data_IF_143220726577
#
_entry.id   IF_143220726577
#
_cell.length_a   1.000
_cell.length_b   1.000
_cell.length_c   1.000
_cell.angle_alpha   90.00
_cell.angle_beta   90.00
_cell.angle_gamma   90.00
#
_symmetry.space_group_name_H-M   'P 1'
#
loop_
_entity.id
_entity.type
_entity.pdbx_description
1 polymer ?
#
# COMPACT_ATOMS: atom_id res chain seq x y z
N UNK A 1 18.21 -25.00 42.83
CA UNK A 1 17.58 -26.08 42.13
C UNK A 1 16.94 -25.51 40.89
N UNK A 2 17.24 -26.22 39.57
CA UNK A 2 17.74 -25.73 38.35
C UNK A 2 16.63 -25.20 37.54
N UNK A 3 17.27 -24.53 36.30
CA UNK A 3 16.32 -23.57 35.53
C UNK A 3 15.75 -24.28 34.70
N UNK A 4 14.24 -23.83 34.33
CA UNK A 4 13.58 -24.54 33.31
C UNK A 4 13.09 -23.58 32.06
N UNK A 5 13.42 -23.26 31.09
CA UNK A 5 13.97 -22.59 30.03
C UNK A 5 12.26 -22.76 29.05
N UNK A 6 11.73 -22.06 28.94
CA UNK A 6 10.70 -21.76 27.60
C UNK A 6 11.22 -22.23 26.10
N UNK A 7 10.37 -23.10 25.87
CA UNK A 7 11.00 -23.70 24.36
C UNK A 7 10.53 -22.48 23.52
N UNK A 8 11.40 -22.57 22.41
CA UNK A 8 11.01 -22.09 21.08
C UNK A 8 9.72 -22.35 20.70
N UNK A 9 8.91 -21.47 20.32
CA UNK A 9 7.79 -21.63 19.45
C UNK A 9 7.94 -21.39 17.86
N UNK A 10 8.58 -22.07 16.82
CA UNK A 10 9.15 -21.84 15.45
C UNK A 10 9.05 -23.75 14.84
N UNK A 11 7.76 -23.90 15.77
CA UNK A 11 7.48 -25.13 14.88
C UNK A 11 5.82 -25.41 15.25
N UNK A 12 5.03 -24.88 14.22
CA UNK A 12 4.07 -25.31 13.40
C UNK A 12 3.65 -24.55 12.54
N UNK A 13 3.75 -23.86 11.57
CA UNK A 13 3.10 -23.72 10.18
C UNK A 13 2.82 -24.52 9.50
N UNK A 14 1.27 -25.21 10.45
CA UNK A 14 0.34 -25.85 8.94
C UNK A 14 -0.01 -25.25 7.83
N UNK A 15 -0.12 -26.32 6.28
CA UNK A 15 -0.80 -26.06 5.20
C UNK A 15 -2.50 -26.01 5.36
N UNK A 16 -3.10 -26.03 7.08
CA UNK A 16 -4.49 -26.76 6.76
C UNK A 16 -5.08 -25.28 7.70
N UNK A 17 -5.92 -24.88 6.90
CA UNK A 17 -6.53 -23.37 7.41
C UNK A 17 -7.42 -24.13 8.98
N UNK A 18 -6.96 -23.18 9.93
CA UNK A 18 -8.15 -23.39 11.60
C UNK A 18 -9.29 -23.10 11.63
N UNK A 19 -9.78 -22.97 10.41
CA UNK A 19 -11.25 -22.37 10.49
C UNK A 19 -12.29 -23.07 9.79
N UNK A 20 -12.99 -23.31 10.32
CA UNK A 20 -14.62 -24.10 10.15
C UNK A 20 -15.65 -23.53 8.83
N UNK A 21 -15.18 -24.11 7.92
CA UNK A 21 -16.15 -23.61 6.50
C UNK A 21 -17.77 -23.30 7.10
N UNK A 22 -17.85 -22.22 7.07
CA UNK A 22 -19.40 -22.07 6.60
C UNK A 22 -20.52 -22.72 5.41
N UNK A 23 -21.53 -23.07 5.69
CA UNK A 23 -22.51 -23.86 4.98
C UNK A 23 -23.00 -23.50 3.71
N UNK A 24 -22.56 -21.94 3.27
CA UNK A 24 -23.21 -21.44 1.97
C UNK A 24 -21.66 -20.40 2.05
N UNK A 25 -20.90 -21.23 1.16
CA UNK A 25 -19.64 -20.37 0.39
C UNK A 25 -20.47 -19.98 -0.76
N UNK A 26 -20.44 -18.41 -1.32
CA UNK A 26 -20.36 -17.91 -2.23
C UNK A 26 -19.21 -17.98 -3.88
N UNK A 27 -19.02 -18.03 -4.37
CA UNK A 27 -17.80 -17.80 -5.71
C UNK A 27 -17.20 -16.73 -5.22
N UNK A 28 -17.53 -16.09 -4.60
CA UNK A 28 -16.54 -14.67 -4.08
C UNK A 28 -15.48 -15.45 -2.62
N UNK A 29 -16.66 -16.17 -1.90
CA UNK A 29 -15.78 -16.82 -0.59
C UNK A 29 -14.99 -17.60 -1.36
N UNK A 30 -14.93 -18.37 -1.78
CA UNK A 30 -14.26 -19.45 -2.65
C UNK A 30 -12.88 -18.86 -3.37
N UNK A 31 -13.49 -17.73 -4.01
CA UNK A 31 -12.07 -16.65 -4.98
C UNK A 31 -10.99 -16.22 -3.63
N UNK A 32 -11.54 -15.90 -3.07
CA UNK A 32 -11.06 -15.38 -1.85
C UNK A 32 -10.04 -16.05 -0.80
N UNK A 33 -10.50 -17.38 -0.41
CA UNK A 33 -9.53 -18.45 0.29
C UNK A 33 -8.92 -19.17 -0.91
N UNK A 34 -9.15 -19.32 -1.83
CA UNK A 34 -8.46 -19.83 -3.04
C UNK A 34 -6.90 -18.91 -3.14
N UNK A 35 -7.19 -17.54 -3.68
CA UNK A 35 -6.16 -16.75 -4.09
C UNK A 35 -5.96 -16.14 -2.90
N UNK A 36 -6.05 -15.71 -2.10
CA UNK A 36 -5.49 -14.72 -0.81
C UNK A 36 -5.67 -15.58 0.47
N UNK A 37 -6.74 -16.02 1.10
CA UNK A 37 -6.87 -16.59 2.11
C UNK A 37 -5.74 -17.82 2.30
N UNK A 38 -5.80 -19.26 1.90
CA UNK A 38 -4.85 -20.04 2.03
C UNK A 38 -3.73 -19.82 1.47
N UNK A 39 -3.28 -18.87 0.08
CA UNK A 39 -1.55 -18.50 -0.30
C UNK A 39 -1.23 -17.67 1.29
N UNK A 40 -1.34 -16.85 1.45
CA UNK A 40 -1.07 -15.79 2.47
C UNK A 40 -1.61 -16.12 3.48
N UNK A 41 -2.18 -16.50 4.20
CA UNK A 41 -3.13 -16.55 5.09
C UNK A 41 -3.95 -15.11 5.96
N UNK A 42 -4.32 -14.55 4.89
CA UNK A 42 -4.76 -12.95 4.85
C UNK A 42 -6.54 -13.02 4.89
N UNK A 43 -7.12 -12.56 5.88
CA UNK A 43 -8.85 -13.02 5.71
C UNK A 43 -9.14 -11.70 5.16
N UNK A 44 -10.21 -11.64 3.82
CA UNK A 44 -11.02 -10.81 3.50
C UNK A 44 -12.34 -10.70 4.15
N UNK A 45 -12.48 -9.40 4.94
CA UNK A 45 -14.01 -9.56 5.37
C UNK A 45 -14.25 -8.63 4.26
N UNK A 46 -15.89 -8.88 3.56
CA UNK A 46 -16.43 -8.03 2.43
C UNK A 46 -17.65 -8.26 2.67
N UNK A 47 -18.37 -8.70 3.12
CA UNK A 47 -19.40 -8.95 3.46
C UNK A 47 -19.59 -8.15 5.83
N UNK A 48 -20.29 -7.22 5.71
CA UNK A 48 -20.39 -6.88 7.05
C UNK A 48 -20.72 -7.29 8.23
N UNK A 49 -19.93 -6.62 9.10
CA UNK A 49 -20.01 -7.27 10.03
C UNK A 49 -19.72 -6.69 11.11
N UNK A 50 -20.87 -6.15 12.10
CA UNK A 50 -20.45 -4.71 12.95
C UNK A 50 -19.09 -5.42 14.00
N UNK A 51 -19.10 -6.57 14.32
CA UNK A 51 -17.82 -6.74 15.41
C UNK A 51 -16.79 -6.76 14.65
N UNK A 52 -16.15 -6.48 13.44
CA UNK A 52 -14.86 -6.04 13.09
C UNK A 52 -14.42 -4.63 13.03
N UNK A 53 -15.71 -3.39 12.73
CA UNK A 53 -15.40 -2.28 12.44
C UNK A 53 -15.02 -1.75 13.48
N UNK A 54 -15.33 -2.09 14.87
CA UNK A 54 -14.76 -1.74 16.21
C UNK A 54 -14.73 -0.20 16.71
N UNK A 55 -15.27 0.56 15.96
CA UNK A 55 -15.76 2.29 16.21
C UNK A 55 -17.52 2.09 15.95
N UNK A 56 -17.96 2.90 16.93
CA UNK A 56 -19.57 3.77 16.30
C UNK A 56 -19.53 4.34 15.39
N UNK A 57 -18.83 3.88 14.12
CA UNK A 57 -19.10 4.51 12.94
C UNK A 57 -20.31 4.09 12.16
N UNK A 58 -21.11 4.83 11.61
CA UNK A 58 -22.38 4.27 10.72
C UNK A 58 -21.88 4.28 9.51
N UNK A 59 -21.53 2.64 8.61
CA UNK A 59 -21.38 2.55 7.63
C UNK A 59 -21.94 1.27 7.07
N UNK A 60 -21.73 1.42 5.58
CA UNK A 60 -22.32 0.57 4.51
C UNK A 60 -21.87 -1.14 4.52
N UNK A 61 -22.62 -1.94 4.40
CA UNK A 61 -21.70 -3.34 3.56
C UNK A 61 -20.74 -3.01 1.99
N UNK A 62 -19.83 -3.31 1.54
CA UNK A 62 -19.39 -2.82 0.59
C UNK A 62 -19.94 -3.96 -0.56
N UNK A 63 -20.08 -3.10 -1.81
CA UNK A 63 -20.54 -4.05 -2.75
C UNK A 63 -19.63 -5.14 -3.20
N UNK A 64 -20.45 -6.13 -3.39
CA UNK A 64 -19.42 -7.53 -3.74
C UNK A 64 -18.29 -7.40 -5.53
N UNK A 65 -18.94 -6.37 -6.19
CA UNK A 65 -18.15 -6.39 -7.81
C UNK A 65 -16.76 -5.22 -7.58
N UNK A 66 -16.94 -4.10 -6.06
CA UNK A 66 -16.30 -3.42 -5.99
C UNK A 66 -14.53 -3.75 -4.69
N UNK A 67 -15.47 -4.86 -3.88
CA UNK A 67 -14.93 -6.16 -2.75
C UNK A 67 -13.67 -7.05 -3.72
N UNK A 68 -15.10 -7.34 -4.93
CA UNK A 68 -13.57 -7.96 -6.27
C UNK A 68 -12.26 -7.55 -6.35
N UNK A 69 -13.20 -6.34 -7.36
CA UNK A 69 -11.76 -5.67 -7.80
C UNK A 69 -10.85 -4.97 -6.67
N UNK A 70 -11.08 -4.53 -5.09
CA UNK A 70 -10.34 -4.62 -4.41
C UNK A 70 -9.08 -5.92 -4.04
N UNK A 71 -9.77 -6.69 -4.01
CA UNK A 71 -9.19 -8.44 -3.49
C UNK A 71 -7.81 -8.49 -4.81
N UNK A 72 -8.63 -8.09 -6.16
CA UNK A 72 -7.41 -8.44 -7.31
C UNK A 72 -6.62 -7.52 -7.40
N UNK A 73 -6.67 -6.34 -6.69
CA UNK A 73 -5.20 -5.11 -7.09
C UNK A 73 -4.78 -5.54 -5.93
N UNK A 74 -4.92 -6.01 -4.80
CA UNK A 74 -4.88 -5.96 -3.65
C UNK A 74 -3.24 -7.29 -3.95
N UNK A 75 -4.04 -7.98 -4.54
CA UNK A 75 -3.37 -9.34 -5.06
C UNK A 75 -2.08 -8.66 -5.88
N UNK A 76 -2.48 -7.89 -6.89
CA UNK A 76 -1.49 -7.20 -8.04
C UNK A 76 -0.76 -6.37 -7.32
N UNK A 77 -0.78 -5.59 -6.96
CA UNK A 77 0.14 -4.61 -6.51
C UNK A 77 0.72 -4.60 -5.39
N UNK A 78 0.24 -5.49 -4.55
CA UNK A 78 0.81 -5.55 -3.21
C UNK A 78 1.44 -6.75 -2.64
N UNK A 79 0.57 -8.13 -2.79
CA UNK A 79 0.90 -9.68 -2.28
C UNK A 79 1.55 -10.14 -3.35
N UNK A 80 1.41 -9.59 -4.49
CA UNK A 80 2.52 -10.70 -5.73
C UNK A 80 4.15 -9.95 -5.84
N UNK A 81 3.87 -8.84 -5.55
CA UNK A 81 5.32 -7.71 -5.60
C UNK A 81 6.50 -8.37 -4.67
N UNK A 82 5.46 -8.45 -3.11
CA UNK A 82 6.82 -9.26 -2.53
C UNK A 82 6.79 -10.78 -2.54
N UNK A 83 6.31 -11.68 -2.83
CA UNK A 83 5.81 -12.57 -3.50
C UNK A 83 6.82 -13.12 -4.05
N UNK A 84 7.18 -12.25 -4.98
CA UNK A 84 8.33 -12.25 -6.44
C UNK A 84 9.76 -12.07 -5.85
N UNK A 85 9.45 -11.29 -4.47
CA UNK A 85 10.90 -10.55 -3.97
C UNK A 85 11.40 -11.45 -3.23
N UNK A 86 10.38 -11.85 -1.99
CA UNK A 86 10.90 -12.37 -0.75
C UNK A 86 10.23 -14.18 -0.59
N UNK A 87 9.03 -14.57 -1.51
CA UNK A 87 8.48 -15.64 -1.61
C UNK A 87 7.60 -15.88 -0.63
N UNK A 88 6.47 -16.44 -0.74
CA UNK A 88 5.27 -16.17 0.23
C UNK A 88 5.29 -16.28 1.89
N UNK A 89 6.16 -17.07 2.20
CA UNK A 89 6.65 -17.14 3.49
C UNK A 89 6.50 -16.33 4.18
N UNK A 90 7.22 -15.16 3.92
CA UNK A 90 7.34 -13.88 3.98
C UNK A 90 6.37 -13.06 3.73
N UNK A 91 4.99 -12.90 3.04
CA UNK A 91 4.35 -12.36 3.00
C UNK A 91 3.27 -12.71 4.27
N UNK A 92 3.03 -14.27 4.39
CA UNK A 92 2.76 -14.13 5.54
C UNK A 92 3.21 -14.32 6.68
N UNK A 93 4.11 -13.68 6.29
CA UNK A 93 4.67 -13.18 7.71
C UNK A 93 4.65 -11.76 8.06
N UNK A 94 4.62 -10.55 7.32
CA UNK A 94 4.84 -8.99 7.34
C UNK A 94 4.09 -8.59 6.83
N UNK A 95 2.63 -9.32 6.75
CA UNK A 95 1.87 -8.55 6.01
C UNK A 95 0.35 -8.68 7.20
N UNK A 96 -0.65 -7.11 7.16
CA UNK A 96 -1.86 -7.48 7.92
C UNK A 96 -2.54 -9.22 7.79
N UNK A 97 -3.22 -9.26 9.16
CA UNK A 97 -3.61 -10.67 8.95
C UNK A 97 -4.89 -10.45 8.38
N UNK A 98 -5.68 -9.22 8.52
CA UNK A 98 -7.07 -9.35 7.57
C UNK A 98 -7.10 -7.55 7.53
N UNK A 99 -8.16 -7.70 6.20
CA UNK A 99 -8.54 -6.52 5.58
C UNK A 99 -10.24 -6.68 5.47
N UNK A 100 -10.31 -5.62 6.46
CA UNK A 100 -11.97 -5.66 6.48
C UNK A 100 -12.24 -4.38 5.43
N UNK A 101 -13.87 -4.43 4.48
CA UNK A 101 -13.77 -3.57 3.61
C UNK A 101 -15.48 -2.98 3.98
N UNK A 102 -15.38 -1.70 3.48
CA UNK A 102 -16.77 -0.88 4.03
C UNK A 102 -17.21 -0.68 2.91
N UNK A 103 -18.54 -0.07 2.63
CA UNK A 103 -18.98 0.63 1.81
C UNK A 103 -18.77 2.23 1.80
N UNK A 104 -19.41 2.75 2.56
CA UNK A 104 -19.44 4.30 2.69
C UNK A 104 -17.96 4.73 3.38
N UNK A 105 -17.95 5.90 3.31
CA UNK A 105 -17.07 7.01 4.34
C UNK A 105 -16.85 6.82 5.77
N UNK A 106 -16.37 6.37 7.00
CA UNK A 106 -16.74 7.06 7.96
C UNK A 106 -16.58 8.25 8.24
N UNK A 107 -17.76 8.87 8.71
CA UNK A 107 -17.80 10.13 8.74
C UNK A 107 -17.67 10.41 9.90
N UNK A 108 -16.36 11.23 10.92
CA UNK A 108 -16.41 11.94 12.01
C UNK A 108 -16.96 13.06 12.12
N UNK A 109 -17.85 13.11 13.25
CA UNK A 109 -18.58 13.82 13.74
C UNK A 109 -17.97 15.28 14.27
N UNK A 110 -18.32 16.68 14.62
CA UNK A 110 -17.44 17.89 14.48
C UNK A 110 -16.45 17.21 16.54
N UNK A 111 -15.90 18.17 16.40
CA UNK A 111 -15.09 19.24 15.86
C UNK A 111 -14.66 18.97 14.52
N UNK A 112 -13.97 17.72 14.42
CA UNK A 112 -12.77 17.06 13.05
C UNK A 112 -13.50 17.51 11.38
N UNK A 113 -15.00 17.24 11.61
CA UNK A 113 -15.66 17.39 10.36
C UNK A 113 -15.15 16.68 9.45
N UNK A 114 -14.98 15.38 9.60
CA UNK A 114 -13.82 14.51 8.43
C UNK A 114 -13.87 13.11 7.73
N UNK A 115 -13.29 13.04 7.18
CA UNK A 115 -13.77 11.09 6.66
C UNK A 115 -12.53 10.08 6.88
N UNK A 116 -12.72 9.37 7.77
CA UNK A 116 -11.75 8.54 7.34
C UNK A 116 -12.03 7.46 6.72
N UNK A 117 -10.84 6.79 5.97
CA UNK A 117 -10.72 6.38 4.58
C UNK A 117 -10.05 4.78 4.85
N UNK A 118 -9.15 4.85 5.96
CA UNK A 118 -8.61 3.64 6.51
C UNK A 118 -8.59 3.70 7.34
N UNK A 119 -8.43 2.73 8.31
CA UNK A 119 -7.95 2.86 9.84
C UNK A 119 -7.58 1.05 10.43
N UNK A 120 -6.64 1.29 10.99
CA UNK A 120 -5.96 0.35 11.75
C UNK A 120 -6.08 -0.69 13.18
N UNK A 121 -6.40 -1.75 13.20
CA UNK A 121 -6.95 -2.32 14.49
C UNK A 121 -5.42 -3.05 15.26
N UNK A 122 -5.10 -2.21 15.63
CA UNK A 122 -3.93 -2.83 17.00
C UNK A 122 -2.66 -3.54 15.69
N UNK A 123 -2.51 -2.86 14.71
CA UNK A 123 -1.81 -3.18 13.02
C UNK A 123 -1.91 -5.03 12.41
N UNK A 124 -3.36 -5.24 12.89
CA UNK A 124 -2.89 -6.81 12.77
C UNK A 124 -4.28 -6.75 11.75
N UNK A 125 -5.26 -5.49 11.77
CA UNK A 125 -6.31 -5.42 10.73
C UNK A 125 -6.28 -4.31 9.89
N UNK A 126 -6.30 -3.87 8.69
CA UNK A 126 -6.45 -2.67 8.05
C UNK A 126 -7.89 -3.31 7.85
N UNK A 127 -8.78 -1.43 7.79
CA UNK A 127 -10.08 -1.06 7.65
C UNK A 127 -10.13 -0.57 6.40
N UNK A 128 -10.61 -0.72 4.98
CA UNK A 128 -10.57 -0.01 4.35
C UNK A 128 -12.36 0.50 3.48
N UNK A 129 -12.41 1.70 3.88
CA UNK A 129 -13.73 2.54 3.95
C UNK A 129 -14.06 2.79 2.15
N UNK A 130 -15.50 3.09 2.13
CA UNK A 130 -15.76 3.54 1.00
C UNK A 130 -15.18 2.88 -0.30
N UNK A 131 -15.25 1.51 -0.08
CA UNK A 131 -14.91 0.90 -1.43
C UNK A 131 -15.98 0.65 -2.00
N UNK A 132 -17.43 1.30 -1.82
CA UNK A 132 -18.44 1.26 -2.96
C UNK A 132 -17.76 2.45 -4.60
N UNK A 133 -17.11 3.40 -3.55
CA UNK A 133 -16.07 4.14 -4.91
C UNK A 133 -15.07 3.17 -5.34
N UNK A 134 -14.62 2.48 -5.02
CA UNK A 134 -13.20 1.69 -5.39
C UNK A 134 -13.63 1.28 -6.72
N UNK A 135 -13.39 1.83 -7.73
CA UNK A 135 -14.05 1.49 -9.11
C UNK A 135 -13.47 1.67 -10.40
N UNK A 136 -12.54 0.74 -10.60
CA UNK A 136 -11.85 0.38 -11.72
C UNK A 136 -12.32 -0.41 -13.12
N UNK A 137 -12.87 -0.12 -13.70
CA UNK A 137 -13.67 -0.76 -14.85
C UNK A 137 -13.03 -1.55 -16.11
N UNK A 138 -13.01 -2.28 -16.58
CA UNK A 138 -11.68 -3.05 -17.36
C UNK A 138 -11.77 -2.08 -18.76
N UNK A 139 -10.52 -1.70 -19.31
CA UNK A 139 -10.38 -1.03 -20.23
C UNK A 139 -10.00 -2.21 -20.71
N UNK A 140 -9.98 -3.52 -21.06
CA UNK A 140 -9.56 -4.25 -21.86
C UNK A 140 -10.22 -4.37 -23.57
N UNK A 141 -11.59 -3.92 -23.81
CA UNK A 141 -11.66 -3.43 -25.09
C UNK A 141 -11.11 -2.59 -25.97
N UNK A 142 -10.81 -1.66 -25.24
CA UNK A 142 -10.23 -0.37 -25.76
C UNK A 142 -8.47 -0.38 -25.53
N UNK A 143 -7.80 -1.29 -24.91
CA UNK A 143 -6.52 -2.10 -24.94
C UNK A 143 -6.64 -2.95 -26.71
N UNK A 144 -7.33 -3.48 -27.00
CA UNK A 144 -7.65 -4.74 -28.11
C UNK A 144 -7.51 -3.31 -29.25
N UNK A 145 -8.34 -2.30 -29.34
CA UNK A 145 -8.35 -1.33 -30.52
C UNK A 145 -6.96 -0.89 -30.57
N UNK A 146 -6.13 -0.55 -29.25
CA UNK A 146 -5.23 0.31 -29.22
C UNK A 146 -3.86 -1.07 -30.08
N UNK A 147 -4.25 -2.42 -29.65
CA UNK A 147 -3.21 -3.25 -30.10
C UNK A 147 -3.20 -4.17 -31.16
N UNK A 148 -4.36 -3.44 -31.96
CA UNK A 148 -5.22 -3.42 -32.99
C UNK A 148 -4.46 -2.37 -34.29
N UNK A 149 -4.59 -1.04 -34.06
CA UNK A 149 -4.15 -0.60 -34.58
C UNK A 149 -2.19 -0.17 -34.55
N UNK A 150 -1.72 -0.86 -33.37
CA UNK A 150 -0.52 -1.09 -33.28
C UNK A 150 0.18 -1.82 -34.29
N UNK A 151 -1.12 -3.06 -34.75
CA UNK A 151 -0.33 -3.90 -35.86
C UNK A 151 -0.58 -3.43 -37.00
N UNK A 152 -1.44 -3.09 -37.56
CA UNK A 152 -1.76 -1.57 -38.64
C UNK A 152 -0.83 -1.06 -38.94
N UNK A 153 -0.12 0.11 -37.95
CA UNK A 153 0.88 0.87 -38.16
C UNK A 153 2.14 0.11 -38.65
N UNK A 154 2.57 -1.30 -38.15
CA UNK A 154 3.58 -1.78 -38.92
C UNK A 154 3.46 -1.76 -40.04
N UNK A 155 2.44 -1.37 -41.14
CA UNK A 155 1.93 -1.67 -42.22
C UNK A 155 1.81 -0.11 -43.51
N UNK A 156 1.03 0.58 -42.05
CA UNK A 156 0.14 1.79 -42.72
C UNK A 156 0.79 2.70 -41.52
N UNK A 157 1.86 3.73 -41.87
CA UNK A 157 1.96 4.88 -40.75
C UNK A 157 0.70 5.87 -41.38
N UNK A 158 -0.21 5.69 -41.88
CA UNK A 158 -1.55 6.81 -41.66
C UNK A 158 -2.43 6.57 -40.62
N UNK A 159 -2.27 5.91 -39.91
CA UNK A 159 -3.48 5.44 -38.75
C UNK A 159 -2.35 6.00 -37.47
N UNK A 160 -0.69 5.97 -37.37
CA UNK A 160 -0.20 7.02 -36.62
C UNK A 160 -0.74 8.29 -35.61
N UNK A 161 -1.55 8.86 -36.12
CA UNK A 161 -2.15 10.16 -35.49
C UNK A 161 -3.49 9.33 -34.59
N UNK A 162 -3.94 8.23 -35.42
CA UNK A 162 -5.07 7.58 -34.33
C UNK A 162 -4.64 6.75 -33.29
N UNK A 163 -3.76 5.94 -34.03
CA UNK A 163 -2.64 5.09 -32.30
C UNK A 163 -2.44 6.05 -31.74
N UNK A 164 -1.62 7.76 -31.86
CA UNK A 164 -1.23 8.29 -30.64
C UNK A 164 -2.30 8.70 -29.71
N UNK A 165 -3.18 9.05 -29.99
CA UNK A 165 -4.28 10.02 -29.63
C UNK A 165 -5.39 8.45 -28.53
N UNK A 166 -5.08 7.19 -28.84
CA UNK A 166 -5.49 6.26 -28.28
C UNK A 166 -4.88 5.87 -27.18
N UNK A 167 -3.31 5.95 -27.70
CA UNK A 167 -2.19 5.77 -26.80
C UNK A 167 -2.53 7.02 -25.62
N UNK A 168 -2.45 8.26 -26.41
CA UNK A 168 -2.70 9.55 -25.45
C UNK A 168 -3.92 8.72 -24.00
N UNK A 169 -5.26 8.98 -24.31
CA UNK A 169 -6.51 9.11 -23.72
C UNK A 169 -5.70 7.77 -22.17
N UNK A 170 -5.51 6.75 -23.11
CA UNK A 170 -5.12 4.88 -22.56
C UNK A 170 -4.44 5.24 -21.09
N UNK A 171 -3.06 6.00 -21.29
CA UNK A 171 -2.14 6.46 -20.59
C UNK A 171 -2.81 7.83 -19.59
N UNK A 172 -3.58 8.07 -19.97
CA UNK A 172 -4.28 9.43 -19.08
C UNK A 172 -5.54 8.58 -18.04
N UNK A 173 -5.70 7.86 -18.57
CA UNK A 173 -6.94 6.73 -17.89
C UNK A 173 -5.66 6.12 -16.61
N UNK A 174 -4.72 5.29 -16.97
CA UNK A 174 -3.67 4.73 -16.28
C UNK A 174 -3.62 5.52 -15.09
N UNK A 175 -2.92 6.43 -15.15
CA UNK A 175 -2.20 7.49 -14.50
C UNK A 175 -3.42 8.17 -13.50
N UNK A 176 -4.37 8.36 -13.91
CA UNK A 176 -5.18 8.67 -13.12
C UNK A 176 -5.96 7.44 -12.16
N UNK A 177 -6.10 5.99 -12.63
CA UNK A 177 -6.18 5.45 -11.71
C UNK A 177 -5.09 4.92 -10.37
N UNK A 178 -3.51 4.90 -10.89
CA UNK A 178 -2.96 4.90 -10.44
C UNK A 178 -2.84 6.05 -8.75
N UNK A 179 -3.21 7.24 -9.41
CA UNK A 179 -3.25 8.17 -8.54
C UNK A 179 -4.23 7.74 -7.63
N UNK A 180 -5.43 7.24 -7.50
CA UNK A 180 -6.71 7.04 -7.02
C UNK A 180 -5.84 5.62 -5.94
N UNK A 181 -5.13 4.96 -6.60
CA UNK A 181 -4.74 3.48 -5.45
C UNK A 181 -3.79 4.17 -4.93
N UNK A 182 -2.54 5.10 -5.40
CA UNK A 182 -1.46 5.48 -4.43
C UNK A 182 -2.29 6.30 -3.40
N UNK A 183 -3.04 7.25 -3.70
CA UNK A 183 -3.23 8.31 -2.64
C UNK A 183 -3.65 7.60 -0.85
N UNK A 184 -4.31 6.33 -0.76
CA UNK A 184 -4.90 5.65 0.55
C UNK A 184 -4.57 4.20 0.36
N UNK A 185 -4.80 3.20 -0.91
CA UNK A 185 -4.72 1.90 -0.81
C UNK A 185 -3.46 2.07 -0.78
N UNK A 186 -2.62 2.10 -1.35
CA UNK A 186 -1.55 1.73 -1.64
C UNK A 186 -0.47 2.06 -0.46
N UNK A 187 -0.66 3.64 -0.06
CA UNK A 187 -0.24 4.12 0.98
C UNK A 187 -0.09 3.65 2.21
N UNK A 188 -1.67 3.38 2.50
CA UNK A 188 -1.60 2.70 3.70
C UNK A 188 -1.40 1.57 3.72
N UNK A 189 -1.63 0.41 3.05
CA UNK A 189 -1.12 -0.86 3.11
C UNK A 189 0.33 -1.54 2.99
N UNK A 190 1.16 -0.15 2.86
CA UNK A 190 2.93 -0.36 2.78
C UNK A 190 3.12 0.30 3.77
N UNK A 191 2.59 1.26 4.37
CA UNK A 191 3.02 2.27 6.01
C UNK A 191 2.83 1.16 7.18
N UNK A 192 1.49 0.58 6.80
CA UNK A 192 0.99 -0.52 7.89
C UNK A 192 2.16 -2.19 7.66
N UNK A 193 2.15 -2.10 6.80
CA UNK A 193 3.64 -3.61 6.47
C UNK A 193 4.80 -3.05 7.26
N UNK A 194 5.20 -2.03 7.24
CA UNK A 194 6.42 -1.37 7.67
C UNK A 194 6.04 -1.02 9.28
N UNK A 195 5.14 -1.15 9.80
CA UNK A 195 5.17 -1.30 10.97
C UNK A 195 5.35 -2.50 11.85
N UNK A 196 4.73 -3.69 10.85
CA UNK A 196 5.32 -5.24 11.49
C UNK A 196 7.31 -5.41 11.39
N UNK A 197 7.72 -4.95 10.64
CA UNK A 197 9.50 -5.15 10.53
C UNK A 197 9.64 -4.81 12.23
N UNK A 198 9.89 -3.32 12.22
CA UNK A 198 10.17 -2.65 13.56
C UNK A 198 9.60 -2.97 14.78
N UNK A 199 8.18 -3.21 14.51
CA UNK A 199 7.65 -3.81 16.11
C UNK A 199 8.53 -5.19 16.30
N UNK A 200 8.73 -5.82 14.92
CA UNK A 200 9.15 -7.29 16.12
C UNK A 200 10.86 -7.54 16.04
N UNK A 201 11.43 -6.38 15.17
CA UNK A 201 12.76 -5.84 15.55
C UNK A 201 13.56 -4.50 15.65
N UNK A 202 13.20 -3.77 16.74
CA UNK A 202 13.73 -2.61 16.90
C UNK A 202 15.25 -2.01 15.59
N UNK A 203 14.69 -1.07 14.78
CA UNK A 203 15.89 -0.01 14.16
C UNK A 203 16.90 0.18 15.19
N UNK A 204 17.71 0.56 14.70
CA UNK A 204 19.02 1.19 15.29
C UNK A 204 18.39 2.87 15.45
N UNK A 205 18.67 3.10 16.85
CA UNK A 205 18.16 4.86 17.44
C UNK A 205 18.91 5.83 16.52
N UNK A 206 19.90 5.60 15.46
CA UNK A 206 20.17 6.65 14.80
C UNK A 206 19.36 6.67 14.20
N UNK A 207 18.41 6.27 13.44
CA UNK A 207 17.57 6.70 12.45
C UNK A 207 17.04 8.07 13.55
N UNK A 208 15.97 7.67 14.64
CA UNK A 208 15.51 8.55 15.79
C UNK A 208 15.84 9.86 15.93
N UNK A 209 17.24 9.80 16.00
CA UNK A 209 18.24 10.76 16.42
C UNK A 209 18.64 11.63 15.23
N UNK A 210 18.34 11.25 14.25
CA UNK A 210 18.20 12.26 13.35
C UNK A 210 17.56 14.22 12.97
N UNK A 211 15.93 13.63 13.32
CA UNK A 211 15.11 14.64 13.42
C UNK A 211 14.52 14.71 14.58
N UNK A 212 15.10 14.10 15.88
CA UNK A 212 14.40 13.86 17.46
C UNK A 212 14.00 15.11 17.76
N UNK A 213 14.36 16.46 17.82
CA UNK A 213 14.30 17.80 17.78
C UNK A 213 12.86 18.37 17.32
N UNK A 214 12.26 17.58 16.38
CA UNK A 214 11.23 18.01 15.22
C UNK A 214 9.53 17.24 15.10
N UNK A 215 9.75 16.38 15.72
CA UNK A 215 8.81 15.64 16.37
C UNK A 215 7.98 15.89 16.89
N UNK A 216 6.69 16.15 16.61
CA UNK A 216 5.53 17.14 16.47
C UNK A 216 4.09 16.32 17.51
N UNK A 217 4.56 14.82 17.62
CA UNK A 217 3.20 14.14 18.24
C UNK A 217 2.21 14.47 17.69
N UNK A 218 0.86 14.68 18.69
CA UNK A 218 -0.37 14.67 18.06
C UNK A 218 -0.48 16.42 17.32
N UNK A 219 0.91 17.40 17.47
CA UNK A 219 0.88 18.18 16.66
C UNK A 219 0.72 18.25 15.00
N UNK A 220 1.06 17.03 14.79
CA UNK A 220 1.80 16.81 13.39
C UNK A 220 1.12 17.26 12.29
N UNK A 221 -0.77 17.49 12.53
CA UNK A 221 -1.69 17.81 11.55
C UNK A 221 -1.61 19.44 11.14
N UNK A 222 -1.23 20.60 12.70
CA UNK A 222 -1.64 21.61 12.37
C UNK A 222 -0.36 22.60 12.48
N UNK A 223 0.87 21.98 13.22
CA UNK A 223 1.50 22.48 13.95
C UNK A 223 2.52 22.97 12.70
N UNK A 224 3.16 22.34 11.74
CA UNK A 224 3.92 22.78 10.46
C UNK A 224 3.22 24.14 9.82
N UNK A 225 1.53 23.67 9.36
CA UNK A 225 1.30 24.95 8.72
C UNK A 225 0.82 26.68 9.74
N UNK A 226 0.47 26.17 10.42
CA UNK A 226 0.63 27.42 12.21
C UNK A 226 1.49 27.84 12.02
N UNK A 227 2.92 27.29 11.85
CA UNK A 227 4.25 28.04 12.14
C UNK A 227 4.57 28.30 10.69
N UNK A 228 3.86 28.16 9.93
CA UNK A 228 4.38 28.74 8.78
C UNK A 228 5.81 27.75 7.52
N UNK A 229 5.74 26.49 8.44
CA UNK A 229 6.85 25.94 7.65
C UNK A 229 6.13 24.84 6.95
N UNK A 230 6.72 23.54 6.20
CA UNK A 230 6.74 23.16 5.72
C UNK A 230 7.55 21.38 6.03
N UNK A 231 6.77 20.33 6.51
CA UNK A 231 7.53 19.22 7.43
C UNK A 231 9.03 18.75 6.29
N UNK A 232 8.23 19.17 4.71
CA UNK A 232 9.44 18.23 4.09
C UNK A 232 10.85 18.90 4.14
N UNK A 233 10.84 19.85 3.92
CA UNK A 233 11.93 21.01 4.68
C UNK A 233 12.82 20.81 5.87
N UNK A 234 12.13 19.96 6.94
CA UNK A 234 12.97 19.50 8.12
C UNK A 234 13.31 18.01 7.96
N UNK A 235 12.93 17.26 6.70
CA UNK A 235 12.94 15.75 6.54
C UNK A 235 12.09 14.96 6.96
N UNK A 236 10.68 15.09 6.98
CA UNK A 236 9.74 14.55 6.99
C UNK A 236 9.17 14.56 5.58
N UNK A 237 8.70 13.25 5.19
CA UNK A 237 8.56 13.09 3.83
C UNK A 237 6.27 13.13 3.16
N UNK A 238 6.12 13.28 4.90
CA UNK A 238 4.76 13.85 4.98
C UNK A 238 4.57 14.49 6.72
N UNK A 239 3.62 15.24 6.70
CA UNK A 239 2.94 16.42 8.07
C UNK A 239 2.93 14.68 9.00
N UNK A 240 2.65 13.49 8.79
CA UNK A 240 2.65 12.40 9.46
C UNK A 240 3.40 11.62 9.95
N UNK A 241 4.24 11.62 9.22
CA UNK A 241 6.26 11.33 9.49
C UNK A 241 6.50 12.01 10.80
N UNK A 242 6.28 13.23 11.05
CA UNK A 242 6.50 13.74 12.17
C UNK A 242 5.81 13.78 13.55
N UNK A 243 4.75 12.44 13.51
CA UNK A 243 4.12 12.31 14.49
C UNK A 243 5.79 11.83 15.40
N UNK A 244 5.71 10.62 15.32
CA UNK A 244 6.91 9.96 16.06
C UNK A 244 7.49 8.91 15.26
N UNK A 245 9.18 8.57 15.69
CA UNK A 245 10.11 7.59 14.63
C UNK A 245 9.17 6.67 13.87
N UNK A 246 8.95 6.20 14.75
CA UNK A 246 7.82 4.59 13.99
C UNK A 246 7.21 5.31 12.84
N UNK A 247 6.42 6.28 12.57
CA UNK A 247 5.41 7.13 11.84
C UNK A 247 6.29 7.43 10.48
N UNK A 248 7.53 8.06 11.26
CA UNK A 248 8.26 8.57 10.35
C UNK A 248 9.26 7.35 9.22
N UNK A 249 9.49 6.08 10.15
CA UNK A 249 9.97 5.37 8.88
C UNK A 249 9.05 4.64 8.47
N UNK A 250 7.49 4.58 8.75
CA UNK A 250 6.36 4.02 8.03
C UNK A 250 5.97 4.70 7.03
N UNK A 251 5.99 6.24 6.63
CA UNK A 251 5.48 6.85 6.03
C UNK A 251 7.11 7.12 4.69
N UNK A 252 8.72 7.00 5.09
CA UNK A 252 9.48 6.92 4.34
C UNK A 252 9.61 5.51 3.40
N UNK A 253 9.55 4.29 4.37
CA UNK A 253 8.95 2.96 3.55
C UNK A 253 7.99 3.00 2.41
N UNK A 254 6.87 3.67 3.14
CA UNK A 254 5.58 3.25 2.08
C UNK A 254 5.77 4.20 0.92
N UNK A 255 6.07 5.60 0.91
CA UNK A 255 6.11 6.44 -0.16
C UNK A 255 7.68 6.02 -0.69
N UNK A 256 8.37 5.60 -0.36
CA UNK A 256 9.62 5.13 -0.91
C UNK A 256 9.14 3.62 -2.01
N UNK A 257 8.58 3.16 -1.68
CA UNK A 257 8.09 2.07 -2.58
C UNK A 257 6.67 2.20 -3.36
N UNK A 258 5.85 2.93 -2.96
CA UNK A 258 5.05 3.67 -4.34
C UNK A 258 5.21 4.93 -5.02
N UNK A 259 5.87 5.65 -4.91
CA UNK A 259 5.51 6.89 -5.40
C UNK A 259 6.91 6.41 -6.48
N UNK A 260 6.65 7.20 -8.21
CA UNK A 260 7.31 6.82 -9.23
C UNK A 260 8.91 7.70 -8.94
N UNK A 261 9.80 7.59 -9.97
CA UNK A 261 11.37 8.01 -9.91
C UNK A 261 10.92 9.43 -10.05
N UNK A 262 9.99 10.11 -11.09
CA UNK A 262 10.12 11.46 -10.92
C UNK A 262 8.81 12.11 -10.05
N UNK A 263 8.13 11.03 -9.03
CA UNK A 263 7.36 11.64 -8.17
C UNK A 263 8.38 11.71 -6.69
N UNK A 264 8.93 10.97 -6.62
CA UNK A 264 10.25 11.09 -5.62
C UNK A 264 11.07 11.64 -5.66
N UNK A 265 11.55 11.96 -6.74
CA UNK A 265 12.26 12.89 -7.10
C UNK A 265 11.64 14.04 -7.00
N UNK A 266 10.40 15.03 -7.03
CA UNK A 266 9.74 16.10 -7.03
C UNK A 266 9.57 16.02 -5.72
N UNK A 267 9.25 15.41 -5.22
CA UNK A 267 9.33 15.53 -3.60
C UNK A 267 10.77 15.78 -2.82
N UNK A 268 11.84 15.42 -3.33
CA UNK A 268 12.94 15.62 -3.27
C UNK A 268 13.78 17.21 -3.27
N UNK A 269 13.17 17.08 -4.37
CA UNK A 269 13.46 18.91 -4.78
C UNK A 269 12.60 19.56 -4.01
N UNK A 270 11.25 19.55 -3.45
CA UNK A 270 10.37 20.50 -2.63
C UNK A 270 11.26 20.30 -1.40
N UNK A 271 11.62 19.18 -0.88
CA UNK A 271 12.52 19.12 0.55
C UNK A 271 14.04 19.87 0.26
N UNK A 272 14.47 20.15 -0.80
CA UNK A 272 15.78 20.81 -1.00
C UNK A 272 15.63 22.36 -0.40
N UNK A 273 15.75 22.55 0.30
CA UNK A 273 15.84 23.67 1.05
C UNK A 273 16.10 24.00 2.58
N UNK A 274 17.01 24.43 3.14
CA UNK A 274 18.07 24.84 4.39
C UNK A 274 16.93 25.43 5.26
N UNK A 275 16.62 25.21 6.17
CA UNK A 275 15.59 26.10 7.12
C UNK A 275 16.45 26.96 7.93
N UNK A 276 16.07 28.36 8.05
CA UNK A 276 16.67 29.69 9.22
C UNK A 276 16.82 28.55 9.95
N UNK A 277 18.61 28.57 10.41
CA UNK A 277 19.15 28.02 11.51
C UNK A 277 19.36 26.18 12.05
N UNK A 278 19.40 26.19 10.48
CA UNK A 278 19.76 24.48 10.19
C UNK A 278 20.95 25.08 8.93
N UNK A 279 21.80 23.54 9.01
CA UNK A 279 22.75 23.37 8.59
C UNK A 279 22.74 22.17 7.24
N UNK A 280 21.06 21.64 7.31
CA UNK A 280 20.63 20.49 6.30
C UNK A 280 19.48 20.76 5.81
N UNK A 281 19.57 20.35 4.44
CA UNK A 281 18.23 20.09 3.85
C UNK A 281 17.48 19.14 4.29
N UNK A 282 16.24 19.48 4.03
CA UNK A 282 14.99 18.36 4.29
C UNK A 282 15.52 17.04 3.02
N UNK A 283 16.08 17.47 1.86
CA UNK A 283 16.36 15.88 1.05
C UNK A 283 17.84 15.31 1.59
N UNK A 284 18.75 16.25 2.39
CA UNK A 284 19.71 15.51 2.70
C UNK A 284 19.08 14.78 4.09
N UNK A 285 18.08 14.51 5.13
CA UNK A 285 17.98 14.06 5.84
C UNK A 285 17.32 12.88 5.44
N UNK A 286 16.38 12.93 4.68
CA UNK A 286 15.43 12.00 3.77
C UNK A 286 16.37 11.24 2.90
N UNK A 287 17.34 11.19 2.44
CA UNK A 287 18.02 10.43 1.96
C UNK A 287 18.50 9.83 3.10
N UNK A 288 19.50 10.35 4.11
CA UNK A 288 20.06 9.73 4.98
C UNK A 288 19.20 8.74 6.06
N UNK A 289 17.91 9.23 6.17
CA UNK A 289 16.82 8.48 6.37
C UNK A 289 16.71 7.36 5.64
N UNK A 290 16.42 7.17 4.19
CA UNK A 290 16.02 5.78 3.56
C UNK A 290 17.30 5.08 3.39
N UNK A 291 18.73 5.80 3.62
CA UNK A 291 19.72 4.80 3.17
C UNK A 291 19.90 4.11 4.52
N UNK A 292 19.09 4.65 5.80
CA UNK A 292 19.42 3.67 7.17
C UNK A 292 18.15 2.71 7.18
N UNK A 293 16.88 2.79 6.63
CA UNK A 293 16.00 2.42 6.27
C UNK A 293 15.91 1.12 5.56
N UNK A 294 16.77 0.84 3.95
CA UNK A 294 17.37 0.41 3.14
C UNK A 294 18.44 -0.65 3.69
N UNK A 295 19.47 -0.10 4.47
CA UNK A 295 20.03 -1.51 5.62
C UNK A 295 19.54 -1.94 6.01
N UNK A 296 18.96 -1.40 6.82
CA UNK A 296 18.06 -1.80 8.09
C UNK A 296 17.35 -3.01 7.53
N UNK A 297 16.35 -2.97 6.49
CA UNK A 297 15.32 -3.95 5.85
C UNK A 297 15.99 -4.97 5.06
N UNK A 298 17.31 -4.86 4.13
CA UNK A 298 18.20 -5.77 3.96
C UNK A 298 18.99 -6.85 4.80
N UNK A 299 19.91 -5.94 5.94
CA UNK A 299 19.98 -6.65 6.83
C UNK A 299 19.40 -7.69 7.75
N UNK A 300 18.69 -7.04 8.29
CA UNK A 300 17.63 -7.65 9.18
C UNK A 300 16.62 -8.50 8.68
N UNK A 301 15.53 -8.42 7.98
CA UNK A 301 14.98 -8.94 7.01
C UNK A 301 14.92 -9.89 5.56
N UNK A 302 16.15 -9.62 4.64
CA UNK A 302 17.00 -9.67 3.63
C UNK A 302 15.96 -8.63 2.60
N UNK A 303 14.89 -7.96 2.83
CA UNK A 303 14.34 -7.32 1.84
C UNK A 303 14.67 -5.96 1.11
N UNK A 304 15.02 -6.23 -0.01
CA UNK A 304 15.67 -5.36 -0.66
C UNK A 304 14.54 -4.42 -1.45
N UNK A 305 14.36 -3.18 -0.73
CA UNK A 305 13.36 -2.48 -0.79
C UNK A 305 13.71 -1.96 -2.38
N UNK A 306 14.70 -1.52 -2.92
CA UNK A 306 14.93 -1.26 -4.53
C UNK A 306 14.32 -2.33 -5.45
N UNK A 307 14.17 -3.95 -5.08
CA UNK A 307 13.62 -4.78 -5.75
C UNK A 307 12.53 -4.46 -6.14
N UNK A 308 11.60 -4.83 -4.46
CA UNK A 308 10.59 -4.13 -3.90
C UNK A 308 10.12 -3.35 -5.20
N UNK A 309 10.22 -1.94 -5.19
CA UNK A 309 9.96 -1.23 -5.51
C UNK A 309 9.85 -1.26 -7.18
N UNK A 310 11.38 -1.67 -7.61
CA UNK A 310 11.18 -1.91 -9.20
C UNK A 310 10.37 -3.40 -9.61
N UNK A 311 9.75 -3.84 -8.78
CA UNK A 311 8.20 -5.19 -8.91
C UNK A 311 7.31 -4.29 -9.14
N UNK A 312 7.29 -3.80 -8.33
CA UNK A 312 5.78 -2.99 -7.96
C UNK A 312 5.76 -1.63 -9.30
N UNK A 313 6.63 -1.23 -9.53
CA UNK A 313 6.51 -0.14 -10.58
C UNK A 313 6.75 -0.71 -12.25
N UNK A 314 7.00 -1.73 -12.17
CA UNK A 314 6.70 -3.02 -13.58
C UNK A 314 5.52 -2.90 -13.79
N UNK A 315 4.60 -3.17 -12.76
CA UNK A 315 2.80 -3.53 -13.17
C UNK A 315 2.49 -2.09 -13.51
N UNK A 316 2.89 -0.99 -13.01
CA UNK A 316 1.88 0.41 -12.98
C UNK A 316 1.87 0.65 -14.76
N UNK A 317 2.26 0.39 -15.28
CA UNK A 317 2.07 0.84 -17.08
C UNK A 317 1.31 -0.33 -17.74
N UNK A 318 0.82 -1.31 -17.10
CA UNK A 318 -0.52 -2.20 -17.48
C UNK A 318 -1.41 -2.49 -16.29
N UNK A 319 -1.19 -1.71 -15.32
CA UNK A 319 -2.21 -1.21 -14.66
C UNK A 319 -3.90 -1.41 -14.86
N UNK A 320 -4.24 -0.41 -16.24
CA UNK A 320 -5.30 -0.05 -16.37
C UNK A 320 -5.89 -1.25 -17.93
N UNK A 321 -4.40 -1.79 -17.89
CA UNK A 321 -4.86 -3.08 -18.87
C UNK A 321 -5.26 -4.51 -18.16
N UNK A 322 -5.19 -4.74 -16.91
CA UNK A 322 -5.18 -5.73 -16.25
C UNK A 322 -7.18 -5.48 -15.76
N UNK A 323 -7.58 -6.69 -16.26
CA UNK A 323 -9.24 -6.56 -15.59
C UNK A 323 -9.40 -7.07 -13.95
N UNK A 324 -9.65 -6.22 -13.55
CA UNK A 324 -9.98 -6.54 -11.93
C UNK A 324 -11.53 -6.76 -11.54
N UNK A 325 -12.39 -6.89 -12.51
CA UNK A 325 -13.62 -6.75 -12.64
C UNK A 325 -14.30 -8.52 -12.48
N UNK A 326 -13.30 -9.54 -12.61
CA UNK A 326 -13.82 -10.90 -13.07
C UNK A 326 -12.85 -11.39 -11.46
N UNK A 327 -13.35 -12.94 -11.48
CA UNK A 327 -12.94 -13.74 -10.60
C UNK A 327 -11.65 -15.09 -11.62
N UNK A 328 -10.65 -14.25 -12.35
CA UNK A 328 -9.83 -15.00 -12.88
C UNK A 328 -8.49 -15.34 -11.94
N UNK A 329 -8.42 -16.44 -12.51
CA UNK A 329 -6.76 -17.12 -11.87
C UNK A 329 -5.40 -16.70 -12.64
N UNK A 330 -4.72 -15.52 -11.85
CA UNK A 330 -3.73 -15.96 -12.76
C UNK A 330 -3.10 -16.96 -13.08
N UNK A 331 -3.05 -16.98 -14.49
CA UNK A 331 -2.09 -18.02 -15.09
C UNK A 331 -0.76 -17.63 -15.22
N UNK A 332 0.23 -18.37 -14.40
CA UNK A 332 1.18 -18.07 -14.30
C UNK A 332 1.53 -18.46 -15.84
N UNK A 333 1.92 -17.30 -16.25
CA UNK A 333 2.99 -16.93 -17.73
C UNK A 333 3.71 -18.10 -17.37
N UNK A 334 4.21 -19.36 -18.33
CA UNK A 334 5.09 -19.65 -18.13
C UNK A 334 6.10 -19.63 -18.76
#
# INVERSE_FOLDING_TARGET
MALGSCRKVDADISSTSVLNASANRTAMDEYIEREVTSPYNIQIYYRYTESEIGRNWVTSPANEYNSLQFVNVLKYLFLEPYTEVMGVDFVRRFTPQAFVLTGLLAYNPPPSNSNTRASTVNGVKIIFMNINSFDFPSLKQYYHTLDSLKTVLETDTSVQAEYDQWKTWLDGQNSTYLERLKDVYLRTMYHEAAHTFHQRVEPTTDFDKITSLDYRQADWISGWTREGKKSIEYGFITNYASQEPHEDFAELFGNYVILSADEWEAKLVSADVIPAGRTRSGRSIIEEKIRIIKDYMLTTWGLDMDKLRAQLHARYPNFARQDFTTMTSSTTQQ
#
